data_IF_849769572462
#
_entry.id   IF_849769572462
#
_cell.length_a   1.000
_cell.length_b   1.000
_cell.length_c   1.000
_cell.angle_alpha   90.00
_cell.angle_beta   90.00
_cell.angle_gamma   90.00
#
_symmetry.space_group_name_H-M   'P 1'
#
loop_
_entity.id
_entity.type
_entity.pdbx_description
1 polymer ?
#
# COMPACT_ATOMS: atom_id res chain seq x y z
N UNK A 1 0.63 -3.95 34.06
CA UNK A 1 0.82 -4.43 32.76
C UNK A 1 0.41 -3.57 31.48
N UNK A 2 1.07 -2.54 31.29
CA UNK A 2 0.94 -1.34 30.25
C UNK A 2 0.16 -2.23 28.99
N UNK A 3 -0.97 -2.37 28.63
CA UNK A 3 -1.00 -2.66 27.40
C UNK A 3 -0.35 -2.14 26.54
N UNK A 4 0.33 -2.65 25.36
CA UNK A 4 0.64 -1.79 24.38
C UNK A 4 -0.34 -1.40 23.56
N UNK A 5 -0.64 -0.05 23.38
CA UNK A 5 -1.26 0.49 23.05
C UNK A 5 -1.37 0.90 22.01
N UNK A 6 -1.74 0.32 20.70
CA UNK A 6 -1.38 0.74 19.41
C UNK A 6 -1.13 2.48 19.34
N UNK A 7 -0.46 2.95 18.62
CA UNK A 7 -0.44 4.16 18.28
C UNK A 7 -1.26 4.77 17.40
N UNK A 8 -2.17 5.87 17.74
CA UNK A 8 -2.99 6.46 16.56
C UNK A 8 -2.41 7.05 15.82
N UNK A 9 -3.45 7.24 14.61
CA UNK A 9 -3.05 7.84 13.44
C UNK A 9 -1.66 9.50 13.52
N UNK A 10 -2.57 9.65 14.39
CA UNK A 10 -2.11 11.28 15.09
C UNK A 10 -0.80 11.39 15.36
N UNK A 11 -0.48 10.42 16.53
CA UNK A 11 0.55 9.90 17.32
C UNK A 11 1.66 9.70 15.96
N UNK A 12 1.77 8.14 15.00
CA UNK A 12 2.61 7.92 14.27
C UNK A 12 2.88 9.20 13.27
N UNK A 13 2.12 10.26 12.78
CA UNK A 13 2.04 11.13 11.82
C UNK A 13 3.18 11.96 12.67
N UNK A 14 2.81 12.58 14.07
CA UNK A 14 4.19 13.16 14.82
C UNK A 14 5.22 12.47 14.89
N UNK A 15 4.89 11.19 15.66
CA UNK A 15 6.31 10.33 15.61
C UNK A 15 7.31 10.75 13.88
N UNK A 16 6.81 10.45 12.74
CA UNK A 16 7.36 10.33 11.70
C UNK A 16 7.73 12.12 11.40
N UNK A 17 7.68 12.72 12.17
CA UNK A 17 7.76 14.33 11.90
C UNK A 17 7.05 14.94 10.48
N UNK A 18 5.67 14.79 10.93
CA UNK A 18 4.71 15.30 10.05
C UNK A 18 3.82 15.79 10.99
N UNK A 19 3.21 16.92 10.56
CA UNK A 19 2.00 17.42 10.72
C UNK A 19 1.59 16.96 10.32
N UNK A 20 0.40 17.17 11.48
CA UNK A 20 -1.48 16.38 12.19
C UNK A 20 -2.53 17.21 11.45
N UNK A 21 -2.77 16.71 10.20
CA UNK A 21 -3.97 17.89 9.65
C UNK A 21 -4.84 16.67 9.41
N UNK A 22 -6.28 17.00 9.44
CA UNK A 22 -7.64 16.50 8.93
C UNK A 22 -7.42 15.41 8.07
N UNK A 23 -7.15 16.02 6.79
CA UNK A 23 -6.88 15.58 5.70
C UNK A 23 -5.70 14.19 5.83
N UNK A 24 -4.36 14.57 6.01
CA UNK A 24 -3.77 13.12 6.40
C UNK A 24 -4.21 12.19 7.58
N UNK A 25 -4.53 12.90 8.72
CA UNK A 25 -5.59 11.65 9.47
C UNK A 25 -5.82 10.68 8.42
N UNK A 26 -7.21 11.05 7.66
CA UNK A 26 -8.28 10.46 7.02
C UNK A 26 -7.45 9.63 5.98
N UNK A 27 -6.68 10.28 5.27
CA UNK A 27 -5.92 9.35 4.44
C UNK A 27 -5.16 7.81 4.67
N UNK A 28 -4.56 8.45 6.26
CA UNK A 28 -3.90 7.14 6.81
C UNK A 28 -4.98 6.46 6.95
N UNK A 29 -6.16 6.54 7.65
CA UNK A 29 -7.33 5.78 8.00
C UNK A 29 -7.99 5.05 6.86
N UNK A 30 -7.99 5.65 5.66
CA UNK A 30 -8.35 5.13 4.60
C UNK A 30 -7.87 4.33 3.99
N UNK A 31 -6.80 4.40 3.92
CA UNK A 31 -5.55 3.28 3.29
C UNK A 31 -5.08 2.07 3.83
N UNK A 32 -5.42 2.36 5.38
CA UNK A 32 -5.29 1.53 6.41
C UNK A 32 -6.54 0.36 6.35
N UNK A 33 -7.78 1.01 6.21
CA UNK A 33 -8.79 0.21 5.95
C UNK A 33 -9.40 -0.44 4.48
N UNK A 34 -8.81 0.38 3.86
CA UNK A 34 -8.86 -0.17 2.13
C UNK A 34 -7.89 -1.27 1.84
N UNK A 35 -8.03 -1.87 0.78
CA UNK A 35 -7.75 -3.12 -0.10
C UNK A 35 -6.80 -2.57 -1.22
N UNK A 36 -5.47 -2.23 -1.10
CA UNK A 36 -4.80 -1.43 -2.30
C UNK A 36 -5.77 -0.26 -3.49
N UNK A 37 -5.86 0.59 -2.56
CA UNK A 37 -6.78 1.51 -3.04
C UNK A 37 -5.65 2.37 -3.81
N UNK A 38 -6.69 2.93 -5.41
CA UNK A 38 -6.06 3.83 -6.12
C UNK A 38 -6.49 5.60 -5.51
N UNK A 39 -5.90 6.48 -5.90
CA UNK A 39 -5.86 7.65 -5.46
C UNK A 39 -7.71 8.53 -5.54
N UNK A 40 -8.35 8.05 -6.82
CA UNK A 40 -9.33 8.55 -6.87
C UNK A 40 -10.69 7.64 -6.16
N UNK A 41 -10.01 6.55 -5.85
CA UNK A 41 -11.15 5.81 -4.71
C UNK A 41 -10.31 6.46 -3.37
N UNK A 42 -9.39 6.68 -2.81
CA UNK A 42 -8.75 7.28 -1.79
C UNK A 42 -9.14 8.94 -1.35
N UNK A 43 -9.32 9.31 -2.47
CA UNK A 43 -10.26 10.54 -2.60
C UNK A 43 -11.13 10.84 -1.92
N UNK A 44 -11.99 9.51 -2.84
CA UNK A 44 -13.75 9.52 -2.75
C UNK A 44 -14.12 9.51 -1.25
N UNK A 45 -13.41 8.57 -0.84
CA UNK A 45 -13.28 8.17 0.73
C UNK A 45 -12.78 9.03 1.36
N UNK A 46 -12.01 10.10 1.45
CA UNK A 46 -11.59 10.62 2.41
C UNK A 46 -12.80 12.05 2.75
N UNK A 47 -13.39 12.91 1.28
CA UNK A 47 -14.08 13.48 1.41
C UNK A 47 -15.51 13.15 2.13
N UNK A 48 -16.02 11.45 1.88
CA UNK A 48 -16.83 11.53 2.78
C UNK A 48 -16.54 11.23 4.37
N UNK A 49 -15.19 11.48 4.80
CA UNK A 49 -15.40 11.58 6.47
C UNK A 49 -15.14 13.16 6.37
N UNK A 50 -14.23 13.89 6.08
CA UNK A 50 -13.99 15.50 6.08
C UNK A 50 -14.38 16.25 5.20
N UNK A 51 -15.09 15.93 4.49
CA UNK A 51 -15.54 16.87 3.06
C UNK A 51 -14.77 17.28 2.33
N UNK A 52 -15.02 18.57 1.43
CA UNK A 52 -14.15 18.70 0.47
C UNK A 52 -12.54 18.74 0.75
N UNK A 53 -11.88 17.71 -0.53
CA UNK A 53 -10.50 17.91 -0.67
C UNK A 53 -10.25 17.77 -1.77
N UNK A 54 -9.17 18.88 -2.44
CA UNK A 54 -8.55 18.64 -3.89
C UNK A 54 -7.58 17.40 -4.03
N UNK A 55 -7.99 17.16 -5.41
CA UNK A 55 -7.02 15.91 -5.72
C UNK A 55 -5.76 16.44 -5.57
N UNK A 56 -5.46 16.80 -5.62
CA UNK A 56 -3.94 17.94 -5.81
C UNK A 56 -3.27 17.53 -4.10
N UNK A 57 -4.50 17.98 -3.25
CA UNK A 57 -3.89 17.68 -1.99
C UNK A 57 -3.90 16.28 -1.17
N UNK A 58 -4.73 15.57 -2.04
CA UNK A 58 -4.96 14.06 -1.93
C UNK A 58 -3.19 13.32 -2.09
N UNK A 59 -2.65 14.13 -3.51
CA UNK A 59 -1.90 13.68 -3.75
C UNK A 59 -0.77 13.85 -2.80
N UNK A 60 -0.35 15.52 -2.59
CA UNK A 60 0.76 15.87 -1.67
C UNK A 60 0.56 14.41 -0.70
N UNK A 61 -0.45 14.59 0.33
CA UNK A 61 -0.85 13.89 1.75
C UNK A 61 -0.37 12.55 1.37
N UNK A 62 -0.70 11.79 0.12
CA UNK A 62 -0.17 10.16 0.02
C UNK A 62 1.26 10.34 -0.04
N UNK A 63 1.74 11.50 -1.18
CA UNK A 63 3.92 11.03 -1.25
C UNK A 63 4.46 11.55 0.25
N UNK A 64 3.31 12.62 1.08
CA UNK A 64 4.64 12.88 2.45
C UNK A 64 4.35 11.48 3.35
N UNK A 65 3.01 10.74 2.97
CA UNK A 65 2.83 9.17 3.97
C UNK A 65 4.16 8.15 3.24
N UNK A 66 4.02 8.24 1.90
CA UNK A 66 4.71 7.47 1.21
C UNK A 66 6.27 7.84 1.79
N UNK A 67 6.85 8.44 1.47
CA UNK A 67 7.85 8.87 1.84
C UNK A 67 8.17 8.59 3.72
N UNK A 68 7.72 9.18 4.49
CA UNK A 68 7.22 8.75 6.04
C UNK A 68 7.71 7.38 6.07
N UNK A 69 7.14 6.21 5.07
CA UNK A 69 7.21 4.81 5.78
C UNK A 69 5.51 5.03 6.20
N UNK A 70 4.74 5.23 6.17
CA UNK A 70 2.90 5.01 6.78
C UNK A 70 2.42 4.25 5.71
N UNK A 71 2.67 4.78 4.60
CA UNK A 71 1.82 4.01 3.25
C UNK A 71 3.08 3.47 1.98
N UNK A 72 2.53 2.57 1.81
CA UNK A 72 3.36 1.78 0.48
C UNK A 72 2.59 1.98 -0.62
N UNK A 73 3.48 2.66 -1.37
CA UNK A 73 2.31 2.99 -3.02
C UNK A 73 3.33 1.71 -4.10
N UNK A 74 2.29 1.32 -4.52
CA UNK A 74 2.37 -0.20 -5.37
C UNK A 74 1.71 0.39 -6.81
N UNK A 75 2.72 0.45 -7.66
CA UNK A 75 2.76 0.81 -9.24
C UNK A 75 2.73 -0.51 -10.38
N UNK A 76 2.14 -1.63 -9.72
CA UNK A 76 2.10 -2.90 -11.31
C UNK A 76 2.27 -2.08 -12.78
N UNK A 77 3.46 -2.97 -13.48
CA UNK A 77 3.32 -1.96 -15.05
C UNK A 77 2.16 -1.93 -15.61
N UNK A 78 1.92 -1.34 -16.37
CA UNK A 78 0.27 -1.06 -16.98
C UNK A 78 -0.79 -0.48 -16.29
N UNK A 79 -0.34 -0.72 -14.58
CA UNK A 79 -1.68 -0.11 -13.79
C UNK A 79 -1.29 0.80 -13.39
N UNK A 80 -2.45 2.07 -12.80
CA UNK A 80 -2.40 2.91 -12.19
C UNK A 80 -1.56 2.53 -10.60
N UNK A 81 -1.35 3.53 -10.20
CA UNK A 81 -0.58 3.57 -8.71
C UNK A 81 -1.60 2.95 -7.52
N UNK A 82 -1.73 2.54 -6.64
CA UNK A 82 -2.21 1.96 -5.78
C UNK A 82 -1.25 2.37 -4.06
N UNK A 83 -2.07 2.10 -3.60
CA UNK A 83 -1.89 2.32 -1.93
C UNK A 83 -2.24 0.92 -0.82
N UNK A 84 -1.46 0.90 -0.11
CA UNK A 84 -1.75 0.07 1.25
C UNK A 84 -0.99 0.46 2.48
N UNK A 85 -1.63 0.26 3.27
CA UNK A 85 -1.28 0.99 4.97
C UNK A 85 -0.06 -0.37 5.29
N UNK A 86 0.21 -1.84 5.03
CA UNK A 86 0.75 -2.58 5.21
C UNK A 86 2.70 -2.66 4.73
N UNK A 87 3.09 -2.68 5.99
CA UNK A 87 4.42 -1.44 5.55
C UNK A 87 5.63 -2.40 6.41
N UNK A 88 6.60 -2.21 5.74
CA UNK A 88 7.63 -2.78 6.69
C UNK A 88 7.70 -4.49 7.37
N UNK A 89 7.07 -5.23 6.24
CA UNK A 89 6.42 -6.54 6.18
C UNK A 89 7.18 -7.25 5.09
N UNK A 90 7.27 -8.54 4.89
CA UNK A 90 8.31 -8.90 3.84
C UNK A 90 6.97 -9.44 2.58
N UNK A 91 5.61 -8.95 2.60
CA UNK A 91 4.70 -9.86 1.50
C UNK A 91 4.97 -9.24 0.27
N UNK A 92 4.18 -9.92 -0.83
CA UNK A 92 4.15 -9.36 -2.02
C UNK A 92 2.68 -9.72 -2.95
N UNK A 93 2.55 -9.43 -3.95
CA UNK A 93 1.43 -8.99 -4.37
C UNK A 93 0.84 -9.89 -5.88
N UNK A 94 -0.18 -10.10 -5.93
CA UNK A 94 -0.72 -10.73 -7.21
C UNK A 94 -1.38 -10.02 -8.59
N UNK A 95 -1.32 -10.15 -9.32
CA UNK A 95 -2.48 -9.29 -9.99
C UNK A 95 -3.03 -10.05 -11.42
N UNK A 96 -4.40 -9.56 -10.96
CA UNK A 96 -4.88 -10.30 -12.31
C UNK A 96 -4.96 -9.24 -13.30
N UNK A 97 -4.38 -9.81 -14.96
CA UNK A 97 -4.08 -9.30 -15.85
C UNK A 97 -5.17 -8.73 -16.93
N UNK A 98 -6.76 -8.98 -16.22
CA UNK A 98 -7.47 -9.02 -16.73
C UNK A 98 -8.42 -7.65 -16.46
N UNK A 99 -8.40 -7.99 -14.33
CA UNK A 99 -9.36 -7.05 -14.16
C UNK A 99 -8.69 -5.97 -13.60
N UNK A 100 -7.10 -6.25 -12.95
CA UNK A 100 -6.73 -5.47 -12.44
C UNK A 100 -6.55 -6.00 -10.78
N UNK A 101 -7.14 -6.19 -10.10
CA UNK A 101 -7.18 -6.84 -8.74
C UNK A 101 -5.83 -7.16 -7.99
N UNK A 102 -5.58 -6.46 -7.22
CA UNK A 102 -4.19 -6.97 -6.56
C UNK A 102 -4.67 -7.54 -5.10
N UNK A 103 -4.08 -8.75 -5.17
CA UNK A 103 -4.25 -9.02 -3.87
C UNK A 103 -2.73 -9.37 -3.09
N UNK A 104 -2.46 -9.25 -1.60
CA UNK A 104 -1.18 -9.15 -1.21
C UNK A 104 -1.32 -11.28 -0.86
N UNK A 105 0.08 -11.33 -0.87
CA UNK A 105 0.96 -12.89 -1.28
C UNK A 105 1.78 -12.93 -0.08
N UNK A 106 2.16 -13.22 1.04
CA UNK A 106 2.77 -13.69 1.60
C UNK A 106 4.15 -14.09 1.17
N UNK A 107 5.10 -14.14 1.57
CA UNK A 107 6.43 -14.61 1.50
C UNK A 107 6.16 -16.27 0.71
N UNK A 108 6.63 -17.01 -0.11
CA UNK A 108 6.41 -18.36 -0.29
C UNK A 108 7.04 -19.10 1.21
N UNK A 109 6.23 -20.30 1.52
CA UNK A 109 6.17 -21.12 2.70
C UNK A 109 7.58 -21.78 2.77
N UNK A 110 8.72 -21.65 3.79
CA UNK A 110 9.85 -21.93 3.98
C UNK A 110 10.94 -20.79 4.04
N UNK A 111 12.10 -21.00 4.01
CA UNK A 111 12.98 -20.55 4.51
C UNK A 111 12.91 -18.97 2.73
N UNK A 112 12.32 -18.22 3.02
CA UNK A 112 12.42 -17.34 2.26
C UNK A 112 13.04 -16.18 2.61
N UNK A 113 14.63 -15.77 2.48
CA UNK A 113 14.94 -14.70 2.31
C UNK A 113 14.15 -14.28 0.85
N UNK A 114 13.44 -13.25 1.00
CA UNK A 114 12.47 -12.98 -0.05
C UNK A 114 13.64 -12.33 -1.25
N UNK A 115 14.17 -13.30 -1.98
CA UNK A 115 15.10 -12.97 -2.78
C UNK A 115 16.49 -12.22 -2.46
N UNK A 116 17.50 -12.66 -1.30
CA UNK A 116 18.90 -12.55 -1.87
C UNK A 116 18.89 -12.40 -3.20
N UNK A 117 19.72 -11.57 -3.44
CA UNK A 117 20.48 -11.38 -4.92
C UNK A 117 21.38 -11.69 -4.93
N UNK A 118 21.51 -12.76 -6.43
CA UNK A 118 22.74 -13.48 -6.90
C UNK A 118 23.86 -12.20 -6.79
N UNK A 119 23.52 -11.20 -7.12
CA UNK A 119 24.46 -10.23 -7.22
C UNK A 119 24.24 -8.91 -6.90
N UNK A 120 24.47 -8.30 -5.81
CA UNK A 120 24.15 -7.15 -5.67
C UNK A 120 24.66 -5.62 -6.31
N UNK A 121 25.83 -6.22 -6.95
CA UNK A 121 26.33 -4.74 -7.92
C UNK A 121 27.03 -4.11 -7.03
N UNK A 122 27.23 -3.92 -5.56
CA UNK A 122 28.08 -3.35 -4.10
C UNK A 122 27.00 -2.34 -4.30
N UNK A 123 25.42 -2.76 -4.41
CA UNK A 123 24.26 -1.85 -3.44
C UNK A 123 24.44 -2.51 -2.39
N UNK A 124 23.37 -1.83 -1.24
CA UNK A 124 23.12 -1.84 0.00
C UNK A 124 21.40 -2.10 -0.17
N UNK A 125 21.01 -3.78 -0.25
CA UNK A 125 20.02 -4.27 -0.65
C UNK A 125 19.18 -4.11 0.72
N UNK A 126 18.01 -3.44 0.56
CA UNK A 126 17.00 -3.00 1.90
C UNK A 126 15.84 -4.05 1.80
N UNK A 127 15.32 -4.47 0.62
CA UNK A 127 13.96 -4.28 0.34
C UNK A 127 13.96 -5.20 -1.54
N UNK A 128 13.09 -6.49 -1.38
CA UNK A 128 12.99 -7.17 -2.84
C UNK A 128 11.19 -7.19 -2.85
N UNK A 129 10.97 -6.99 -3.74
CA UNK A 129 9.76 -6.92 -4.63
C UNK A 129 9.37 -7.94 -5.55
N UNK A 130 8.32 -8.75 -5.23
CA UNK A 130 7.61 -10.10 -5.94
C UNK A 130 6.27 -9.17 -6.14
N UNK A 131 5.98 -9.58 -8.06
CA UNK A 131 4.65 -9.51 -8.50
C UNK A 131 4.02 -10.33 -9.25
N UNK A 132 2.80 -11.79 -8.56
CA UNK A 132 2.73 -12.45 -9.76
C UNK A 132 1.64 -11.69 -10.53
N UNK A 133 1.50 -12.60 -11.35
CA UNK A 133 0.84 -12.03 -12.64
C UNK A 133 -0.14 -13.58 -13.24
N UNK A 134 -1.31 -12.95 -13.54
CA UNK A 134 -2.48 -14.58 -13.53
C UNK A 134 -3.52 -13.46 -13.72
N UNK A 135 -4.71 -14.27 -13.41
CA UNK A 135 -6.09 -14.25 -13.81
C UNK A 135 -6.77 -14.77 -12.43
N UNK A 136 -7.43 -14.08 -11.78
CA UNK A 136 -8.40 -13.89 -10.55
C UNK A 136 -9.05 -14.99 -10.44
N UNK A 137 -9.95 -15.47 -9.91
CA UNK A 137 -10.70 -16.67 -9.90
C UNK A 137 -12.03 -16.36 -10.44
N UNK A 138 -12.53 -14.90 -10.86
CA UNK A 138 -13.85 -14.41 -11.53
C UNK A 138 -13.26 -14.34 -12.99
N UNK A 139 -11.75 -13.85 -13.32
CA UNK A 139 -11.85 -13.95 -14.60
C UNK A 139 -10.90 -14.97 -15.17
N UNK A 140 -10.27 -16.53 -14.61
CA UNK A 140 -10.30 -17.09 -15.01
C UNK A 140 -12.02 -18.43 -14.79
N UNK A 141 -12.67 -17.96 -13.87
CA UNK A 141 -13.90 -18.79 -14.66
C UNK A 141 -14.79 -18.98 -15.43
N UNK A 142 -14.63 -17.32 -15.86
CA UNK A 142 -15.01 -16.43 -17.47
C UNK A 142 -14.74 -17.02 -18.63
N UNK A 143 -13.43 -16.91 -18.48
CA UNK A 143 -12.46 -17.61 -19.64
C UNK A 143 -12.66 -18.96 -20.25
N UNK A 144 -13.11 -20.08 -18.97
CA UNK A 144 -13.31 -21.38 -18.91
C UNK A 144 -14.55 -21.78 -20.06
N UNK A 145 -15.50 -20.55 -20.01
CA UNK A 145 -16.94 -20.63 -20.74
C UNK A 145 -16.76 -20.84 -22.12
#
# INVERSE_FOLDING_TARGET
MTASQTPTPAEELRGAGLRVTAARVALLETVRAGDHLGVEAIASRVRDRIGHVSLQAVYEALHALTEAGLVRRIEPAGSPARFEGRVADNHHHIVCRSCGVVADVDCAVGEAPCLTASDDHGFSVDEAQVIYWGLCPACSTARSS
#
